data_IF_191688016649
#
_entry.id   IF_191688016649
#
_cell.length_a   1.000
_cell.length_b   1.000
_cell.length_c   1.000
_cell.angle_alpha   90.00
_cell.angle_beta   90.00
_cell.angle_gamma   90.00
#
_symmetry.space_group_name_H-M   'P 1'
#
loop_
_entity.id
_entity.type
_entity.pdbx_description
1 polymer ?
#
# COMPACT_ATOMS: atom_id res chain seq x y z
N UNK A 1 15.43 -21.56 0.82
CA UNK A 1 15.64 -20.53 0.11
C UNK A 1 14.88 -19.86 -0.81
N UNK A 2 14.50 -18.89 -1.02
CA UNK A 2 13.34 -18.41 -2.11
C UNK A 2 14.51 -18.14 -3.39
N UNK A 3 14.31 -18.88 -4.43
CA UNK A 3 14.95 -18.47 -5.47
C UNK A 3 14.26 -17.47 -5.98
N UNK A 4 15.12 -16.32 -6.19
CA UNK A 4 14.77 -15.30 -6.81
C UNK A 4 14.12 -15.73 -8.65
N UNK A 5 12.83 -15.69 -9.23
CA UNK A 5 13.00 -15.40 -10.61
C UNK A 5 13.12 -14.02 -11.11
N UNK A 6 13.79 -13.87 -11.17
CA UNK A 6 13.45 -12.44 -12.15
C UNK A 6 12.56 -12.28 -12.92
N UNK A 7 11.44 -11.72 -12.69
CA UNK A 7 10.32 -11.28 -12.91
C UNK A 7 10.54 -9.83 -13.66
N UNK A 8 9.98 -9.20 -14.46
CA UNK A 8 10.10 -7.89 -15.04
C UNK A 8 9.09 -7.42 -14.33
N UNK A 9 9.42 -6.32 -13.76
CA UNK A 9 8.77 -5.23 -12.69
C UNK A 9 7.79 -4.48 -14.00
N UNK A 10 6.57 -4.49 -13.51
CA UNK A 10 5.90 -3.49 -13.94
C UNK A 10 6.04 -1.98 -13.83
N UNK A 11 5.85 -1.04 -14.62
CA UNK A 11 6.89 0.67 -14.39
C UNK A 11 5.65 1.13 -13.77
N UNK A 12 5.96 1.68 -12.59
CA UNK A 12 4.87 2.69 -11.67
C UNK A 12 5.78 3.86 -11.22
N UNK A 13 6.87 3.88 -11.80
CA UNK A 13 7.80 4.87 -11.82
C UNK A 13 6.86 6.48 -10.89
N UNK A 14 5.78 6.60 -11.65
CA UNK A 14 4.84 7.94 -11.54
C UNK A 14 4.01 7.47 -9.88
N UNK A 15 4.04 6.32 -9.12
CA UNK A 15 3.37 6.42 -8.23
C UNK A 15 4.48 6.50 -7.00
N UNK A 16 4.21 6.96 -5.78
CA UNK A 16 4.34 6.63 -4.95
C UNK A 16 3.90 5.98 -3.37
N UNK A 17 3.49 4.90 -3.06
CA UNK A 17 2.81 4.00 -2.26
C UNK A 17 2.99 4.97 -0.83
N UNK A 18 2.17 5.59 0.13
CA UNK A 18 2.18 6.05 1.47
C UNK A 18 2.16 5.03 2.76
N UNK A 19 2.36 4.38 3.55
CA UNK A 19 1.72 3.64 3.91
C UNK A 19 2.07 3.81 5.94
N UNK A 20 1.01 4.04 6.20
CA UNK A 20 1.25 4.60 8.19
C UNK A 20 1.24 3.29 8.61
N UNK A 21 2.28 2.93 9.68
CA UNK A 21 2.63 1.91 10.20
C UNK A 21 2.58 1.80 12.03
N UNK A 22 1.86 0.78 12.46
CA UNK A 22 2.21 0.68 13.93
C UNK A 22 2.46 -0.95 14.19
N UNK A 23 3.12 -2.05 14.65
CA UNK A 23 3.18 -3.08 14.47
C UNK A 23 3.19 -3.43 15.76
N UNK A 24 1.70 -3.96 16.05
CA UNK A 24 1.22 -4.40 17.31
C UNK A 24 1.08 -5.97 17.66
N UNK A 25 1.20 -6.30 16.24
CA UNK A 25 0.83 -7.78 16.51
C UNK A 25 1.49 -8.83 15.33
N UNK A 26 2.01 -10.20 15.39
CA UNK A 26 2.63 -10.91 14.18
C UNK A 26 1.67 -10.72 13.10
N UNK A 27 0.66 -10.84 13.03
CA UNK A 27 -0.07 -10.42 11.95
C UNK A 27 -0.07 -9.33 11.03
N UNK A 28 0.64 -7.99 12.17
CA UNK A 28 0.32 -6.59 11.36
C UNK A 28 1.95 -6.72 10.94
N UNK A 29 2.50 -7.28 11.13
CA UNK A 29 4.17 -7.43 11.00
C UNK A 29 3.97 -8.35 9.59
N UNK A 30 3.42 -9.53 9.59
CA UNK A 30 3.30 -10.56 8.06
C UNK A 30 2.54 -9.75 7.56
N UNK A 31 1.76 -8.83 7.62
CA UNK A 31 1.03 -7.70 6.66
C UNK A 31 2.07 -7.07 5.87
N UNK A 32 2.40 -6.42 6.41
CA UNK A 32 3.53 -5.48 6.10
C UNK A 32 4.56 -6.03 5.37
N UNK A 33 5.51 -6.99 5.27
CA UNK A 33 6.47 -7.72 5.00
C UNK A 33 5.75 -8.52 3.65
N UNK A 34 4.64 -8.73 3.73
CA UNK A 34 4.01 -9.46 2.46
C UNK A 34 3.48 -8.23 1.66
N UNK A 35 2.76 -7.22 2.23
CA UNK A 35 2.65 -5.94 1.20
C UNK A 35 3.59 -5.22 0.29
N UNK A 36 4.94 -5.09 1.43
CA UNK A 36 6.10 -4.63 0.38
C UNK A 36 6.99 -5.55 -0.44
N UNK A 37 6.89 -6.57 0.03
CA UNK A 37 7.43 -8.08 -0.68
C UNK A 37 6.82 -7.89 -2.37
N UNK A 38 5.06 -7.95 -2.21
CA UNK A 38 4.23 -7.57 -3.60
C UNK A 38 4.61 -6.81 -3.83
N UNK A 39 4.87 -5.53 -3.24
CA UNK A 39 4.47 -4.03 -4.42
C UNK A 39 5.96 -4.12 -5.14
N UNK A 40 7.11 -4.28 -4.12
CA UNK A 40 8.55 -4.24 -4.89
C UNK A 40 8.72 -4.84 -5.77
N UNK A 41 8.90 -6.48 -5.26
CA UNK A 41 8.52 -7.33 -6.38
C UNK A 41 7.99 -7.38 -7.91
N UNK A 42 6.92 -6.94 -7.76
CA UNK A 42 5.62 -6.75 -8.65
C UNK A 42 6.23 -5.28 -9.41
N UNK A 43 6.48 -4.10 -9.01
CA UNK A 43 6.38 -2.72 -9.52
C UNK A 43 7.99 -2.27 -9.20
N UNK A 44 8.36 -1.47 -10.38
CA UNK A 44 9.76 -0.46 -9.93
C UNK A 44 8.66 0.86 -9.76
N UNK A 45 8.56 1.02 -8.24
CA UNK A 45 7.68 2.28 -8.03
C UNK A 45 8.72 2.83 -6.46
N UNK A 46 8.11 3.56 -5.82
CA UNK A 46 8.56 4.09 -4.83
C UNK A 46 7.69 4.05 -3.83
N UNK A 47 7.97 3.41 -2.24
CA UNK A 47 6.93 3.16 -0.96
C UNK A 47 7.69 3.99 0.02
N UNK A 48 7.06 4.90 0.99
CA UNK A 48 7.32 5.62 2.14
C UNK A 48 6.79 4.74 3.14
N UNK A 49 7.46 4.19 4.24
CA UNK A 49 6.67 3.55 5.60
C UNK A 49 6.81 4.78 6.21
N UNK A 50 5.80 5.58 7.11
CA UNK A 50 6.40 5.69 8.11
C UNK A 50 5.88 5.51 9.50
N UNK A 51 6.44 4.89 10.53
CA UNK A 51 6.04 4.02 11.47
C UNK A 51 6.30 5.33 12.62
N UNK A 52 5.13 4.75 13.81
CA UNK A 52 5.00 6.01 15.01
C UNK A 52 5.00 4.99 16.06
N UNK A 53 5.48 4.85 16.65
CA UNK A 53 5.68 3.64 18.05
C UNK A 53 6.67 4.30 18.92
N UNK A 54 6.84 3.37 19.96
CA UNK A 54 7.51 3.58 21.11
C UNK A 54 9.17 2.93 20.67
N UNK A 55 9.34 1.99 20.06
CA UNK A 55 10.28 1.72 19.28
C UNK A 55 9.96 1.39 18.26
N UNK A 56 10.89 1.46 16.84
CA UNK A 56 10.64 0.72 15.79
C UNK A 56 10.94 -1.04 15.47
N UNK A 57 9.99 -1.22 15.74
CA UNK A 57 9.84 -2.44 15.30
C UNK A 57 10.00 -3.31 13.96
N UNK A 58 10.00 -1.75 12.93
CA UNK A 58 10.16 -2.35 11.61
C UNK A 58 11.71 -2.42 11.28
N UNK A 59 12.48 -1.54 12.09
CA UNK A 59 14.29 -1.89 12.03
C UNK A 59 14.96 -2.92 12.34
N UNK A 60 14.15 -3.41 13.65
CA UNK A 60 14.61 -4.66 14.51
C UNK A 60 13.48 -5.69 13.85
N UNK A 61 13.00 -5.91 13.69
CA UNK A 61 12.23 -7.23 13.24
C UNK A 61 11.94 -7.46 11.40
N UNK A 62 11.29 -6.71 10.54
CA UNK A 62 11.01 -6.21 9.42
C UNK A 62 11.79 -6.36 8.55
N UNK A 63 12.69 -4.84 8.94
CA UNK A 63 13.51 -4.69 7.79
C UNK A 63 15.25 -5.89 7.24
N UNK A 64 15.42 -7.15 8.39
CA UNK A 64 16.10 -8.17 8.42
C UNK A 64 15.55 -9.23 7.58
N UNK A 65 14.08 -9.10 7.67
CA UNK A 65 13.15 -10.52 7.03
C UNK A 65 13.26 -9.81 5.51
N UNK A 66 13.09 -8.35 5.20
CA UNK A 66 13.24 -8.10 3.47
C UNK A 66 14.42 -8.22 3.22
N UNK A 67 15.05 -7.34 3.81
CA UNK A 67 16.88 -7.74 3.57
C UNK A 67 17.10 -9.34 2.98
N UNK A 68 16.80 -10.60 3.49
CA UNK A 68 16.70 -11.50 2.87
C UNK A 68 15.74 -12.09 1.74
N UNK A 69 14.59 -11.40 1.96
CA UNK A 69 13.53 -11.64 1.01
C UNK A 69 13.64 -10.89 -0.93
N UNK A 70 14.35 -9.95 -0.59
CA UNK A 70 14.72 -8.95 -1.69
C UNK A 70 15.66 -8.20 -2.03
N UNK A 71 15.83 -8.15 -3.58
CA UNK A 71 17.23 -7.82 -3.72
C UNK A 71 17.43 -6.26 -4.10
N UNK A 72 18.75 -6.02 -3.73
CA UNK A 72 18.87 -4.13 -3.18
C UNK A 72 18.72 -3.54 -3.63
N UNK A 73 18.14 -3.34 -5.30
CA UNK A 73 17.32 -2.44 -6.01
C UNK A 73 16.07 -2.38 -5.62
N UNK A 74 15.12 -3.49 -5.38
CA UNK A 74 13.89 -3.57 -4.64
C UNK A 74 13.58 -3.20 -3.30
N UNK A 75 14.87 -3.35 -2.20
CA UNK A 75 15.04 -2.50 -1.41
C UNK A 75 14.89 -0.91 -1.20
N UNK A 76 15.95 -1.01 -2.21
CA UNK A 76 15.77 0.55 -2.77
C UNK A 76 14.59 1.25 -2.67
N UNK A 77 14.04 0.81 -3.07
CA UNK A 77 12.06 1.60 -3.41
C UNK A 77 11.75 1.93 -2.38
N UNK A 78 11.73 1.20 -1.07
CA UNK A 78 11.49 1.25 0.27
C UNK A 78 12.08 2.36 1.12
N UNK A 79 11.25 4.07 1.44
CA UNK A 79 11.82 4.54 2.32
C UNK A 79 11.00 4.40 3.70
N UNK A 80 11.68 4.06 4.54
CA UNK A 80 11.43 4.21 6.14
C UNK A 80 11.65 5.17 6.86
N UNK A 81 10.47 5.71 7.30
CA UNK A 81 10.46 7.01 8.20
C UNK A 81 10.38 6.19 10.22
N UNK A 82 10.78 6.69 10.53
CA UNK A 82 10.21 6.38 12.38
C UNK A 82 10.27 7.76 13.26
N UNK A 83 9.41 7.90 13.56
CA UNK A 83 8.72 8.65 14.65
C UNK A 83 8.99 8.37 16.08
N UNK A 84 9.28 8.48 16.94
CA UNK A 84 8.94 8.36 18.48
C UNK A 84 7.89 8.75 18.97
N UNK A 85 7.01 7.98 19.31
CA UNK A 85 6.18 8.15 20.24
C UNK A 85 5.56 7.38 21.40
N UNK A 86 5.15 8.16 22.15
CA UNK A 86 4.65 7.53 23.43
C UNK A 86 3.21 7.26 23.28
N UNK A 87 2.49 8.29 22.71
CA UNK A 87 0.77 8.25 22.35
C UNK A 87 0.21 6.89 21.86
N UNK A 88 -0.83 6.56 22.74
CA UNK A 88 -1.50 5.24 22.13
C UNK A 88 -2.30 5.45 21.04
N UNK A 89 -2.62 6.47 20.55
CA UNK A 89 -3.69 7.00 19.57
C UNK A 89 -2.93 6.82 18.00
N UNK A 90 -3.46 5.45 17.65
CA UNK A 90 -2.85 5.85 15.49
C UNK A 90 -3.26 7.06 14.96
N UNK A 91 -2.79 8.21 14.90
CA UNK A 91 -3.10 9.06 13.93
C UNK A 91 -3.06 9.39 12.29
N UNK A 92 -3.66 8.06 12.51
CA UNK A 92 -3.44 7.69 10.75
C UNK A 92 -3.54 8.73 9.58
N UNK A 93 -4.52 9.77 9.43
CA UNK A 93 -4.44 10.75 9.02
C UNK A 93 -4.10 11.78 8.77
N UNK A 94 -2.80 12.40 9.97
CA UNK A 94 -1.42 12.79 10.34
C UNK A 94 -0.34 12.29 9.90
N UNK A 95 -0.39 10.69 9.99
CA UNK A 95 0.63 10.07 9.32
C UNK A 95 0.70 10.29 8.08
N UNK A 96 -0.46 10.15 7.02
CA UNK A 96 -0.51 10.41 5.85
C UNK A 96 -0.32 11.78 5.14
N UNK A 97 -0.98 12.85 5.95
CA UNK A 97 -0.04 13.92 5.51
C UNK A 97 1.12 13.97 5.66
N UNK A 98 2.13 14.27 6.43
CA UNK A 98 3.11 14.12 7.09
C UNK A 98 4.32 13.27 5.59
N UNK A 99 3.44 12.27 5.48
CA UNK A 99 4.01 11.45 4.04
C UNK A 99 4.14 11.94 2.77
N UNK A 100 2.56 12.57 2.62
CA UNK A 100 2.12 13.11 1.33
C UNK A 100 3.15 14.23 1.12
N UNK A 101 3.65 14.81 2.05
CA UNK A 101 4.38 15.76 1.79
C UNK A 101 6.10 15.51 1.02
N UNK A 102 6.29 14.52 1.27
CA UNK A 102 7.26 13.84 1.17
C UNK A 102 7.31 13.28 -0.32
N UNK A 103 6.54 13.07 -0.89
CA UNK A 103 6.06 12.13 -2.21
C UNK A 103 6.41 13.59 -2.87
N UNK A 104 7.30 13.01 -4.63
CA UNK A 104 7.31 13.78 -5.70
C UNK A 104 6.78 13.29 -6.92
N UNK A 105 6.34 12.25 -6.89
CA UNK A 105 5.47 11.31 -8.16
C UNK A 105 4.35 12.17 -8.31
N UNK A 106 3.42 11.58 -9.63
CA UNK A 106 2.71 12.67 -10.42
C UNK A 106 1.22 11.83 -8.40
N UNK A 107 1.57 10.56 -8.95
CA UNK A 107 0.63 9.94 -8.08
C UNK A 107 0.64 9.33 -6.98
N UNK A 108 0.06 9.98 -5.90
CA UNK A 108 0.34 9.00 -4.95
C UNK A 108 -1.05 8.23 -3.83
N UNK A 109 -0.57 7.00 -3.57
CA UNK A 109 -1.36 6.51 -2.89
C UNK A 109 -1.51 5.68 -1.48
N UNK A 110 -2.38 6.74 -0.96
CA UNK A 110 -2.69 5.99 0.52
C UNK A 110 -3.08 4.88 0.78
N UNK A 111 -1.93 3.80 1.59
CA UNK A 111 -2.08 2.09 1.58
C UNK A 111 -2.48 1.79 2.78
N UNK A 112 -2.89 1.09 2.77
CA UNK A 112 -3.06 0.50 4.54
C UNK A 112 -1.72 -1.04 4.24
N UNK A 113 -1.53 -1.44 4.94
CA UNK A 113 -0.21 -2.17 4.91
C UNK A 113 -0.45 -3.55 5.16
N UNK A 114 -2.09 -3.80 4.74
CA UNK A 114 -2.34 -5.50 4.71
C UNK A 114 -3.15 -5.59 3.15
N UNK A 115 -3.18 -4.57 2.34
CA UNK A 115 -4.06 -4.75 1.15
C UNK A 115 -3.38 -5.29 0.05
N UNK A 116 -3.73 -6.30 -0.70
CA UNK A 116 -3.47 -6.65 -1.68
C UNK A 116 -4.84 -6.57 -3.03
N UNK A 117 -4.19 -5.94 -4.30
CA UNK A 117 -4.93 -5.66 -5.34
C UNK A 117 -4.41 -6.44 -6.64
N UNK A 118 -5.37 -7.19 -7.57
CA UNK A 118 -4.46 -7.49 -9.03
C UNK A 118 -3.80 -6.71 -9.47
N UNK A 119 -2.64 -6.71 -10.15
CA UNK A 119 -1.63 -6.29 -10.65
C UNK A 119 -2.02 -5.24 -11.72
N UNK A 120 -3.23 -5.85 -12.74
CA UNK A 120 -3.68 -4.47 -13.46
C UNK A 120 -4.29 -3.18 -13.14
N UNK A 121 -5.05 -3.67 -11.32
CA UNK A 121 -5.73 -2.49 -11.10
C UNK A 121 -4.74 -1.34 -10.26
N UNK A 122 -3.32 -1.88 -10.15
CA UNK A 122 -2.67 -0.39 -9.46
C UNK A 122 -2.17 -0.13 -10.82
N UNK A 123 -1.75 -0.59 -12.21
CA UNK A 123 -1.56 0.06 -13.41
C UNK A 123 -2.66 0.48 -13.67
N UNK A 124 -4.14 0.06 -13.92
CA UNK A 124 -4.88 0.69 -14.29
C UNK A 124 -5.44 2.27 -13.60
N UNK A 125 -4.86 2.16 -12.30
CA UNK A 125 -5.18 3.58 -11.57
C UNK A 125 -4.51 4.54 -11.47
N UNK A 126 -3.18 4.34 -11.98
CA UNK A 126 -1.73 5.10 -11.72
C UNK A 126 -2.22 5.49 -13.27
N UNK A 127 -2.21 4.94 -14.22
CA UNK A 127 -2.60 5.31 -15.73
C UNK A 127 -3.56 6.25 -16.18
N UNK A 128 -4.39 6.16 -15.32
CA UNK A 128 -5.80 6.92 -15.28
C UNK A 128 -5.71 8.01 -14.70
N UNK A 129 -5.22 8.53 -13.76
CA UNK A 129 -4.51 9.69 -13.41
C UNK A 129 -3.32 10.14 -13.74
N UNK A 130 -2.99 9.36 -14.05
CA UNK A 130 -1.57 10.46 -14.88
C UNK A 130 -1.53 10.89 -16.16
N UNK A 131 -2.46 10.02 -16.53
CA UNK A 131 -2.95 10.60 -18.34
C UNK A 131 -4.07 11.40 -18.44
N UNK A 132 -4.68 12.11 -17.31
CA UNK A 132 -6.00 12.91 -17.03
C UNK A 132 -6.84 11.44 -17.71
N UNK A 133 -7.14 10.60 -17.36
CA UNK A 133 -8.64 9.99 -18.13
C UNK A 133 -10.04 10.63 -17.74
N UNK A 134 -10.48 11.20 -18.67
CA UNK A 134 -11.88 11.40 -18.38
C UNK A 134 -13.10 10.53 -18.53
N UNK A 135 -14.25 10.49 -17.49
CA UNK A 135 -15.24 9.16 -17.95
C UNK A 135 -16.02 9.71 -18.64
N UNK A 136 -16.23 8.82 -19.55
CA UNK A 136 -17.18 9.04 -21.14
C UNK A 136 -18.39 9.80 -20.74
N UNK A 137 -18.97 9.31 -19.49
CA UNK A 137 -20.61 9.57 -19.36
C UNK A 137 -20.82 10.91 -18.29
N UNK A 138 -19.39 12.21 -18.41
CA UNK A 138 -19.68 12.68 -17.60
C UNK A 138 -19.64 14.38 -17.86
N UNK A 139 -21.36 14.75 -18.20
CA UNK A 139 -21.14 16.07 -18.38
C UNK A 139 -20.07 17.16 -18.17
N UNK A 140 -19.27 17.81 -18.86
CA UNK A 140 -18.30 18.88 -18.23
C UNK A 140 -17.33 18.02 -17.74
N UNK A 141 -16.88 16.66 -18.31
CA UNK A 141 -16.19 16.24 -17.64
C UNK A 141 -14.28 16.59 -17.34
N UNK A 142 -14.36 16.55 -16.05
CA UNK A 142 -12.65 16.92 -15.57
C UNK A 142 -11.80 15.77 -15.56
N UNK A 143 -10.70 15.54 -15.83
CA UNK A 143 -10.09 14.73 -15.50
C UNK A 143 -9.79 14.05 -14.24
N UNK A 144 -10.04 12.40 -14.11
CA UNK A 144 -10.05 12.61 -13.16
C UNK A 144 -9.21 12.30 -12.01
N UNK A 145 -9.31 12.48 -10.81
CA UNK A 145 -7.84 13.33 -9.40
C UNK A 145 -8.16 11.96 -8.37
N UNK A 146 -9.14 11.20 -8.30
CA UNK A 146 -9.28 10.47 -7.05
C UNK A 146 -9.53 8.68 -7.79
N UNK A 147 -8.93 7.74 -7.44
CA UNK A 147 -9.38 6.14 -7.71
C UNK A 147 -9.44 5.57 -6.80
N UNK A 148 -10.81 5.17 -6.32
CA UNK A 148 -10.77 4.05 -5.18
C UNK A 148 -11.05 2.59 -6.45
N UNK A 149 -9.58 1.52 -6.64
CA UNK A 149 -9.39 0.49 -7.52
C UNK A 149 -10.10 -0.46 -6.50
N UNK A 150 -11.05 -0.54 -6.48
CA UNK A 150 -11.89 -1.76 -5.95
C UNK A 150 -13.07 -1.01 -6.18
N UNK A 151 -14.28 -2.34 -6.31
CA UNK A 151 -15.44 -1.96 -6.69
C UNK A 151 -16.52 -1.86 -5.79
N UNK A 152 -17.60 -1.33 -5.78
CA UNK A 152 -18.72 -0.95 -4.84
C UNK A 152 -19.24 -2.44 -4.53
N UNK A 153 -19.59 -3.06 -3.01
CA UNK A 153 -20.68 -3.95 -2.77
C UNK A 153 -19.49 -5.65 -2.87
N UNK A 154 -19.57 -6.55 -3.23
CA UNK A 154 -19.34 -7.63 -3.18
C UNK A 154 -17.59 -8.49 -3.70
N UNK A 155 -16.58 -7.19 -3.82
CA UNK A 155 -15.46 -7.35 -4.02
C UNK A 155 -14.10 -7.03 -3.69
N UNK A 156 -14.41 -6.96 -2.61
CA UNK A 156 -13.65 -7.23 -1.40
C UNK A 156 -13.68 -8.22 0.20
N UNK A 157 -12.82 -9.06 0.12
CA UNK A 157 -12.17 -10.28 1.04
C UNK A 157 -11.49 -9.89 1.68
N UNK A 158 -11.75 -10.22 3.21
CA UNK A 158 -11.09 -10.32 4.33
C UNK A 158 -10.83 -11.81 4.50
N UNK A 159 -8.97 -11.79 4.16
CA UNK A 159 -8.56 -13.59 4.43
C UNK A 159 -7.70 -13.70 5.61
N UNK A 160 -8.08 -15.30 6.12
CA UNK A 160 -7.40 -15.04 7.38
C UNK A 160 -6.59 -16.39 6.94
N UNK A 161 -5.07 -15.88 6.77
CA UNK A 161 -4.17 -16.74 6.79
C UNK A 161 -2.89 -17.28 7.39
N UNK A 162 -2.35 -18.14 7.54
CA UNK A 162 -1.06 -18.20 8.46
C UNK A 162 0.00 -17.94 7.35
N UNK A 163 1.45 -18.11 7.91
CA UNK A 163 2.95 -17.83 7.60
C UNK A 163 2.88 -19.18 6.36
N UNK A 164 2.27 -20.15 6.66
CA UNK A 164 2.29 -21.41 5.30
C UNK A 164 1.36 -20.58 3.94
N UNK A 165 0.21 -20.24 4.25
CA UNK A 165 -0.35 -19.63 2.79
C UNK A 165 0.10 -18.49 2.66
N UNK A 166 0.55 -17.60 2.97
CA UNK A 166 1.53 -16.12 2.42
C UNK A 166 2.93 -16.99 2.40
N UNK A 167 3.64 -17.46 2.73
CA UNK A 167 4.69 -18.34 2.22
C UNK A 167 4.33 -18.87 0.61
N UNK A 168 3.33 -19.81 0.21
CA UNK A 168 2.96 -19.90 -0.87
C UNK A 168 2.49 -19.48 -1.22
N UNK A 169 2.02 -18.67 -1.05
CA UNK A 169 1.66 -17.36 -2.14
C UNK A 169 2.62 -16.59 -2.86
N UNK A 170 3.98 -16.16 -1.81
CA UNK A 170 4.77 -15.26 -2.27
C UNK A 170 5.81 -16.33 -3.09
N UNK A 171 6.10 -17.65 -3.00
CA UNK A 171 6.92 -18.44 -3.57
C UNK A 171 6.03 -19.02 -4.94
N UNK A 172 5.17 -18.84 -4.88
CA UNK A 172 3.96 -19.01 -6.25
C UNK A 172 4.39 -17.72 -7.14
N UNK A 173 4.89 -16.85 -7.01
CA UNK A 173 5.13 -15.73 -7.97
C UNK A 173 3.63 -14.97 -7.68
N UNK A 174 3.00 -15.08 -6.29
CA UNK A 174 1.60 -13.94 -6.44
C UNK A 174 0.31 -14.69 -6.80
N UNK A 175 0.45 -15.67 -6.31
CA UNK A 175 -1.37 -16.97 -6.83
C UNK A 175 -1.96 -16.44 -6.00
N UNK A 176 -3.28 -15.98 -6.24
CA UNK A 176 -4.30 -15.36 -5.03
C UNK A 176 -5.38 -16.87 -4.99
N UNK A 177 -5.18 -17.87 -5.82
CA UNK A 177 -5.65 -18.84 -5.96
C UNK A 177 -5.39 -19.42 -4.18
N UNK A 178 -3.82 -19.29 -3.24
CA UNK A 178 -3.51 -20.04 -2.18
C UNK A 178 -4.17 -19.64 -1.58
N UNK A 179 -5.09 -18.56 -1.40
CA UNK A 179 -6.04 -17.54 -0.09
C UNK A 179 -7.50 -18.41 -0.59
N UNK A 180 -7.81 -19.28 -1.44
CA UNK A 180 -9.34 -19.69 -1.80
C UNK A 180 -9.57 -20.86 -0.21
N UNK A 181 -10.93 -20.57 -0.18
CA UNK A 181 -10.88 -21.17 0.76
C UNK A 181 -10.69 -20.22 2.32
N UNK A 182 -9.51 -19.38 2.59
CA UNK A 182 -9.13 -18.80 3.63
C UNK A 182 -10.14 -17.13 3.71
N UNK A 183 -10.57 -16.86 2.32
CA UNK A 183 -11.32 -15.60 2.17
C UNK A 183 -12.72 -15.55 2.38
N UNK A 184 -12.93 -14.05 3.68
CA UNK A 184 -15.00 -14.15 3.97
C UNK A 184 -15.06 -12.85 2.94
N UNK A 185 -16.04 -12.65 2.45
CA UNK A 185 -16.42 -11.90 1.99
C UNK A 185 -16.79 -10.48 3.07
N UNK A 186 -16.45 -9.10 2.47
CA UNK A 186 -16.44 -7.96 3.27
C UNK A 186 -17.04 -7.10 3.19
N UNK A 187 -18.32 -6.80 3.79
CA UNK A 187 -18.93 -5.36 3.47
C UNK A 187 -18.15 -4.38 2.94
N UNK A 188 -18.40 -3.80 1.96
CA UNK A 188 -16.90 -3.14 1.44
C UNK A 188 -17.12 -1.61 2.20
N UNK A 189 -16.00 -1.48 2.57
CA UNK A 189 -16.00 0.49 3.41
C UNK A 189 -14.77 0.60 2.56
N UNK A 190 -15.13 1.84 2.24
CA UNK A 190 -14.11 2.91 1.59
C UNK A 190 -12.95 3.24 2.49
N UNK A 191 -11.58 3.11 2.32
CA UNK A 191 -10.33 3.81 2.70
C UNK A 191 -9.38 3.26 2.81
N UNK A 192 -9.26 1.77 2.20
CA UNK A 192 -7.94 0.71 2.41
C UNK A 192 -7.26 1.04 1.43
N UNK A 193 -7.54 1.84 0.10
CA UNK A 193 -6.71 2.05 -0.81
C UNK A 193 -7.06 3.09 -1.60
N UNK A 194 -6.77 4.57 -2.16
CA UNK A 194 -7.05 5.77 -2.66
C UNK A 194 -5.81 5.97 -3.58
N UNK A 195 -5.94 6.34 -4.90
CA UNK A 195 -5.10 6.86 -5.60
C UNK A 195 -5.42 8.10 -5.74
N UNK A 196 -4.47 9.27 -5.50
CA UNK A 196 -4.86 10.68 -6.15
C UNK A 196 -3.47 11.14 -6.94
N UNK A 197 -4.55 12.03 -7.54
CA UNK A 197 -3.41 13.69 -8.00
C UNK A 197 -2.26 13.96 -6.83
N UNK A 198 -1.54 13.70 -7.19
CA UNK A 198 -0.35 14.45 -5.94
C UNK A 198 -0.55 15.67 -5.55
N UNK A 199 -0.63 16.96 -6.99
CA UNK A 199 -0.66 18.27 -6.92
C UNK A 199 -2.14 18.53 -6.67
N UNK A 200 -3.32 18.10 -6.76
CA UNK A 200 -4.42 18.41 -6.14
C UNK A 200 -4.54 17.77 -4.83
N UNK A 201 -4.25 16.66 -4.40
CA UNK A 201 -4.62 16.21 -3.38
C UNK A 201 -3.15 17.30 -1.97
N UNK A 202 -2.26 17.52 -2.54
CA UNK A 202 -1.40 18.67 -1.54
C UNK A 202 -2.58 19.60 -1.74
N UNK A 203 -3.22 20.66 -2.57
CA UNK A 203 -3.59 22.14 -2.92
C UNK A 203 -4.81 21.33 -2.03
N UNK A 204 -5.41 20.79 -1.78
CA UNK A 204 -6.90 20.37 -0.95
C UNK A 204 -5.93 20.21 0.23
N UNK A 205 -4.98 19.99 1.03
CA UNK A 205 -4.64 19.95 2.43
C UNK A 205 -4.22 18.15 2.62
N UNK A 206 -4.58 17.72 1.87
CA UNK A 206 -4.40 16.37 2.41
C UNK A 206 -5.79 15.56 3.38
N UNK A 207 -5.52 14.67 3.69
CA UNK A 207 -6.82 14.46 5.27
C UNK A 207 -7.19 15.17 5.98
N UNK A 208 -7.93 15.34 6.45
CA UNK A 208 -8.68 15.83 7.74
C UNK A 208 -8.23 15.43 9.25
N UNK A 209 -7.16 15.97 9.58
CA UNK A 209 -6.16 15.30 10.51
C UNK A 209 -7.76 15.82 11.95
N UNK A 210 -8.72 16.40 12.08
CA UNK A 210 -9.70 15.72 12.98
C UNK A 210 -10.33 14.45 13.34
N UNK A 211 -10.13 13.71 12.37
CA UNK A 211 -10.21 12.39 12.04
C UNK A 211 -9.50 11.69 12.77
N UNK A 212 -9.57 11.65 13.79
CA UNK A 212 -8.89 10.16 14.53
C UNK A 212 -9.10 8.99 14.69
N UNK A 213 -8.41 7.86 13.80
CA UNK A 213 -8.75 6.71 13.79
C UNK A 213 -9.35 5.95 15.50
N UNK A 214 -10.14 5.44 15.28
CA UNK A 214 -10.59 4.63 16.74
C UNK A 214 -9.96 3.20 16.40
N UNK A 215 -9.39 3.32 17.27
CA UNK A 215 -8.38 2.09 16.99
C UNK A 215 -9.51 0.74 17.46
#
# INVERSE_FOLDING_TARGET
MITPKVVKRFDLTRTTFIIPLRIETDDRMRNIITTLIYLTRNFDTKVIVKEVDKESVYLRDVKPLLEQALEPDMLACIHHVFEKSDDFTFHRTKILNDMLWMVDTPVVANYDSDILLPLETYINATNMISKGWVHPDAEGAQPVKVIYPYGIGNYQFQCHVGDNEVTNFINSGFNFEYFNGHMRQWDAKYGFCQFFDTEEYKKLGGENENFIAVS
#
